data_IF_396045830437
#
_entry.id   IF_396045830437
#
_cell.length_a   1.000
_cell.length_b   1.000
_cell.length_c   1.000
_cell.angle_alpha   90.00
_cell.angle_beta   90.00
_cell.angle_gamma   90.00
#
_symmetry.space_group_name_H-M   'P 1'
#
loop_
_entity.id
_entity.type
_entity.pdbx_description
1 polymer ?
#
# COMPACT_ATOMS: atom_id res chain seq x y z
N UNK A 1 -3.64 -17.85 18.19
CA UNK A 1 -4.84 -17.24 17.24
C UNK A 1 -6.12 -18.14 18.00
N UNK A 2 -6.41 -19.18 18.09
CA UNK A 2 -7.26 -20.30 18.72
C UNK A 2 -7.51 -20.33 20.27
N UNK A 3 -6.99 -19.37 21.35
CA UNK A 3 -7.48 -19.49 22.30
C UNK A 3 -8.77 -18.55 22.54
N UNK A 4 -9.18 -19.35 23.53
CA UNK A 4 -10.84 -18.75 23.25
C UNK A 4 -11.00 -18.16 24.48
N UNK A 5 -9.92 -17.65 25.19
CA UNK A 5 -9.89 -16.67 26.50
C UNK A 5 -10.08 -15.15 25.65
N UNK A 6 -9.71 -15.51 24.73
CA UNK A 6 -9.43 -13.23 23.99
C UNK A 6 -10.00 -13.67 22.49
N UNK A 7 -10.91 -12.84 22.16
CA UNK A 7 -11.29 -12.12 21.36
C UNK A 7 -10.77 -11.13 20.60
N UNK A 8 -10.51 -11.18 19.24
CA UNK A 8 -9.57 -10.36 18.46
C UNK A 8 -9.88 -9.92 17.46
N UNK A 9 -10.12 -8.35 17.48
CA UNK A 9 -10.68 -7.56 16.23
C UNK A 9 -9.59 -7.25 15.72
N UNK A 10 -9.26 -7.39 14.67
CA UNK A 10 -8.42 -6.81 13.33
C UNK A 10 -9.02 -5.82 13.01
N UNK A 11 -8.19 -4.34 12.98
CA UNK A 11 -8.56 -2.82 12.14
C UNK A 11 -7.78 -2.73 11.02
N UNK A 12 -8.16 -2.86 10.07
CA UNK A 12 -7.18 -2.32 8.75
C UNK A 12 -8.26 -1.29 7.61
N UNK A 13 -7.77 -0.42 7.02
CA UNK A 13 -8.11 0.26 6.70
C UNK A 13 -8.59 -0.36 4.89
N UNK A 14 -7.92 -1.52 4.70
CA UNK A 14 -8.06 -2.32 3.49
C UNK A 14 -8.61 -3.92 3.93
N UNK A 15 -9.45 -4.08 2.87
CA UNK A 15 -10.13 -5.41 3.63
C UNK A 15 -9.09 -6.42 3.33
N UNK A 16 -8.13 -6.45 2.73
CA UNK A 16 -6.96 -7.40 2.08
C UNK A 16 -5.73 -7.28 2.92
N UNK A 17 -4.59 -8.15 2.92
CA UNK A 17 -3.54 -8.29 3.54
C UNK A 17 -2.73 -7.95 2.37
N UNK A 18 -1.66 -7.61 1.94
CA UNK A 18 -0.67 -7.98 0.73
C UNK A 18 0.78 -7.83 0.77
N UNK A 19 1.19 -9.10 0.06
CA UNK A 19 2.59 -9.38 0.26
C UNK A 19 4.02 -7.98 -0.43
N UNK A 20 4.43 -7.08 0.59
CA UNK A 20 4.98 -6.28 -0.25
C UNK A 20 6.28 -6.38 -0.96
N UNK A 21 7.20 -7.69 -0.71
CA UNK A 21 8.39 -7.41 -1.40
C UNK A 21 7.81 -7.80 -2.94
N UNK A 22 6.62 -7.96 -3.30
CA UNK A 22 6.44 -8.72 -4.82
C UNK A 22 5.87 -7.11 -5.17
N UNK A 23 5.53 -5.92 -4.52
CA UNK A 23 4.54 -4.71 -5.26
C UNK A 23 5.53 -4.16 -6.03
N UNK A 24 6.58 -4.22 -6.77
CA UNK A 24 7.22 -3.65 -7.90
C UNK A 24 7.00 -4.80 -9.36
N UNK A 25 7.28 -5.85 -8.94
CA UNK A 25 6.24 -6.84 -10.20
C UNK A 25 5.09 -6.51 -10.36
N UNK A 26 4.22 -5.92 -9.41
CA UNK A 26 3.10 -5.39 -9.62
C UNK A 26 2.76 -4.09 -10.84
N UNK A 27 3.92 -3.36 -9.76
CA UNK A 27 4.30 -1.67 -10.70
C UNK A 27 4.59 -1.77 -12.46
N UNK A 28 5.48 -2.62 -12.51
CA UNK A 28 6.56 -3.37 -13.41
C UNK A 28 5.09 -3.53 -14.83
N UNK A 29 3.98 -4.00 -14.46
CA UNK A 29 3.10 -5.45 -14.88
C UNK A 29 3.61 -6.85 -15.53
N UNK A 30 4.18 -7.54 -14.38
CA UNK A 30 4.93 -9.07 -14.47
C UNK A 30 4.02 -9.45 -13.99
N UNK A 31 3.23 -9.00 -12.76
CA UNK A 31 2.20 -9.80 -12.14
C UNK A 31 0.48 -8.63 -11.64
N UNK A 32 -0.06 -9.60 -11.47
CA UNK A 32 -1.53 -8.77 -11.06
C UNK A 32 -1.42 -8.43 -9.36
N UNK A 33 -1.87 -7.56 -9.02
CA UNK A 33 -2.10 -7.19 -7.65
C UNK A 33 -2.66 -8.35 -6.98
N UNK A 34 -3.75 -9.03 -7.79
CA UNK A 34 -4.31 -10.50 -7.27
C UNK A 34 -3.71 -11.18 -7.03
N UNK A 35 -2.59 -11.26 -7.24
CA UNK A 35 -1.24 -12.49 -6.58
C UNK A 35 -0.26 -12.15 -5.77
N UNK A 36 -0.04 -10.98 -5.27
CA UNK A 36 0.01 -10.63 -3.70
C UNK A 36 -0.67 -10.27 -2.81
N UNK A 37 -2.19 -10.30 -3.08
CA UNK A 37 -3.40 -9.78 -2.01
C UNK A 37 -4.33 -10.53 -1.66
N UNK A 38 -4.30 -10.85 -0.82
CA UNK A 38 -4.94 -11.53 0.20
C UNK A 38 -6.29 -10.83 1.14
N UNK A 39 -7.71 -11.65 0.89
CA UNK A 39 -8.74 -11.24 1.70
C UNK A 39 -8.81 -11.57 2.92
N UNK A 40 -8.63 -10.53 3.99
CA UNK A 40 -8.46 -10.76 5.00
C UNK A 40 -9.92 -11.76 6.28
N UNK A 41 -10.93 -11.39 5.45
CA UNK A 41 -11.94 -12.28 5.71
C UNK A 41 -11.68 -13.97 5.86
N UNK A 42 -11.10 -13.88 4.32
CA UNK A 42 -10.56 -15.24 3.88
C UNK A 42 -9.82 -15.75 4.89
N UNK A 43 -8.79 -15.05 5.07
CA UNK A 43 -7.46 -15.80 5.58
C UNK A 43 -7.82 -15.79 7.51
N UNK A 44 -8.95 -15.34 8.33
CA UNK A 44 -9.46 -15.06 9.34
C UNK A 44 -10.39 -16.24 9.33
N UNK A 45 -11.11 -16.58 8.36
CA UNK A 45 -12.91 -17.40 8.84
C UNK A 45 -12.66 -19.08 9.59
N UNK A 46 -11.32 -19.37 9.78
CA UNK A 46 -10.83 -20.91 10.06
C UNK A 46 -11.03 -20.27 11.92
N UNK A 47 -10.74 -19.21 12.17
CA UNK A 47 -10.86 -18.84 13.54
C UNK A 47 -12.17 -17.81 13.95
N UNK A 48 -12.76 -18.69 14.88
CA UNK A 48 -13.85 -18.28 15.67
C UNK A 48 -14.17 -16.94 16.89
N UNK A 49 -13.03 -16.82 16.79
CA UNK A 49 -12.69 -15.65 17.80
C UNK A 49 -12.28 -14.33 17.05
N UNK A 50 -11.86 -14.35 15.89
CA UNK A 50 -11.31 -12.92 15.66
C UNK A 50 -12.14 -12.96 14.32
N UNK A 51 -12.24 -11.20 14.63
CA UNK A 51 -13.17 -10.43 13.71
C UNK A 51 -12.05 -9.72 12.96
N UNK A 52 -12.96 -9.24 12.05
CA UNK A 52 -12.10 -8.25 11.23
C UNK A 52 -13.24 -7.03 10.95
N UNK A 53 -12.85 -5.54 11.26
CA UNK A 53 -13.58 -4.33 10.93
C UNK A 53 -12.33 -3.46 10.18
N UNK A 54 -13.28 -3.01 9.40
CA UNK A 54 -12.68 -2.34 7.60
C UNK A 54 -12.39 -0.78 8.42
N UNK A 55 -11.58 -0.22 8.57
CA UNK A 55 -11.54 1.35 9.42
C UNK A 55 -10.09 1.53 9.30
N UNK A 56 -9.86 2.93 8.93
CA UNK A 56 -8.55 3.80 9.45
C UNK A 56 -8.82 4.21 10.76
N UNK A 57 -7.58 4.33 11.57
CA UNK A 57 -7.61 4.22 12.71
C UNK A 57 -7.45 6.05 13.12
N UNK A 58 -8.22 7.03 13.77
CA UNK A 58 -8.13 8.54 13.84
C UNK A 58 -6.99 8.66 15.13
N UNK A 59 -7.93 8.30 16.17
CA UNK A 59 -7.49 8.25 17.30
C UNK A 59 -6.94 7.23 18.22
N UNK A 60 -6.85 7.25 19.57
CA UNK A 60 -6.51 6.42 20.28
C UNK A 60 -6.61 7.02 21.83
N UNK A 61 -7.55 6.59 22.29
CA UNK A 61 -7.91 6.72 23.71
C UNK A 61 -7.52 6.11 24.67
N UNK A 62 -6.06 6.31 25.51
CA UNK A 62 -5.81 5.25 26.35
C UNK A 62 -6.53 5.66 28.00
N UNK A 63 -7.40 6.79 28.15
CA UNK A 63 -8.15 6.71 29.34
C UNK A 63 -9.05 5.77 29.41
N UNK A 64 -10.08 5.35 28.51
CA UNK A 64 -11.19 4.61 27.80
C UNK A 64 -10.98 3.90 27.14
N UNK A 65 -9.75 3.44 27.28
CA UNK A 65 -9.21 2.11 26.59
C UNK A 65 -10.05 1.83 25.26
N UNK A 66 -10.04 2.68 24.45
CA UNK A 66 -10.76 2.72 23.10
C UNK A 66 -10.01 3.52 21.96
N UNK A 67 -10.55 2.67 20.57
CA UNK A 67 -9.93 3.08 19.58
C UNK A 67 -10.91 3.87 18.40
N UNK A 68 -10.73 5.16 18.43
CA UNK A 68 -11.90 5.67 16.86
C UNK A 68 -11.18 5.55 15.50
N UNK A 69 -11.86 5.13 15.00
CA UNK A 69 -11.98 4.97 13.51
C UNK A 69 -12.83 5.66 12.90
N UNK A 70 -12.64 5.53 11.08
CA UNK A 70 -13.18 6.63 10.36
C UNK A 70 -14.86 6.27 10.27
N UNK A 71 -15.44 4.60 10.86
CA UNK A 71 -16.39 3.99 10.91
C UNK A 71 -17.11 3.71 12.19
N UNK A 72 -16.68 4.25 13.30
CA UNK A 72 -16.48 3.40 14.32
C UNK A 72 -16.00 3.95 15.42
N UNK A 73 -16.38 3.46 16.58
CA UNK A 73 -15.36 3.17 18.03
C UNK A 73 -15.64 1.91 18.42
N UNK A 74 -14.29 1.36 18.88
CA UNK A 74 -13.71 0.05 19.26
C UNK A 74 -13.45 0.07 20.63
N UNK A 75 -13.37 -0.76 21.40
CA UNK A 75 -13.52 -0.80 22.91
C UNK A 75 -12.10 -2.09 23.37
N UNK A 76 -11.14 -1.74 23.89
CA UNK A 76 -10.01 -2.98 23.95
C UNK A 76 -9.66 -3.10 25.79
N UNK A 77 -9.50 -4.16 25.71
CA UNK A 77 -8.48 -4.90 26.68
C UNK A 77 -6.93 -4.52 26.87
N UNK A 78 -6.77 -4.95 25.41
CA UNK A 78 -5.02 -4.94 25.08
C UNK A 78 -5.26 -4.33 23.47
N UNK A 79 -4.35 -3.05 23.11
CA UNK A 79 -3.74 -2.77 22.04
C UNK A 79 -2.73 -2.94 21.17
N UNK A 80 -2.24 -3.44 20.41
CA UNK A 80 -1.43 -4.03 19.59
C UNK A 80 -1.23 -3.07 18.12
N UNK A 81 -0.62 -2.25 18.33
CA UNK A 81 -0.25 -0.97 17.14
C UNK A 81 0.85 -1.96 16.38
N UNK A 82 0.48 -1.99 15.16
CA UNK A 82 0.86 -2.28 13.71
C UNK A 82 0.72 -1.74 12.52
N UNK A 83 0.72 -0.66 12.34
CA UNK A 83 0.37 0.46 11.44
C UNK A 83 1.47 -0.02 10.42
N UNK A 84 2.37 -0.43 10.35
CA UNK A 84 3.51 -0.01 9.61
C UNK A 84 4.44 1.37 8.96
N UNK A 85 4.53 1.61 7.93
CA UNK A 85 5.45 2.88 7.56
C UNK A 85 4.91 3.83 6.01
N UNK A 86 5.21 4.76 6.18
CA UNK A 86 4.10 5.81 5.11
C UNK A 86 6.20 5.68 4.35
N UNK A 87 6.26 6.40 3.07
CA UNK A 87 7.29 7.15 2.21
C UNK A 87 7.58 8.74 3.01
N UNK A 88 8.96 8.72 3.21
CA UNK A 88 9.45 9.66 4.01
C UNK A 88 10.04 10.84 2.71
N UNK A 89 9.74 11.41 2.29
CA UNK A 89 10.17 13.21 1.52
C UNK A 89 10.68 13.62 1.69
N UNK A 90 11.48 13.54 3.42
CA UNK A 90 12.35 14.62 3.94
C UNK A 90 12.36 15.71 3.77
N UNK A 91 11.23 16.51 3.74
CA UNK A 91 10.79 17.98 3.53
C UNK A 91 10.75 18.18 2.31
N UNK A 92 11.24 17.25 1.13
CA UNK A 92 11.46 17.84 0.04
C UNK A 92 9.51 17.96 -0.97
N UNK A 93 9.14 19.11 -0.08
CA UNK A 93 7.72 19.18 -1.05
C UNK A 93 7.60 19.15 -2.67
N UNK A 94 8.37 19.45 -3.53
CA UNK A 94 8.80 19.53 -4.50
C UNK A 94 8.69 18.54 -5.29
N UNK A 95 9.58 17.01 -4.75
CA UNK A 95 9.78 16.07 -4.86
C UNK A 95 8.66 15.24 -4.84
N UNK A 96 7.86 15.60 -3.42
CA UNK A 96 6.57 15.09 -2.86
C UNK A 96 5.27 15.10 -4.50
N UNK A 97 5.19 16.34 -5.09
CA UNK A 97 4.41 16.61 -5.55
C UNK A 97 4.49 15.96 -7.16
N UNK A 98 6.12 15.61 -7.46
CA UNK A 98 6.45 15.51 -9.09
C UNK A 98 6.78 13.94 -8.94
N UNK A 99 6.85 13.23 -8.28
CA UNK A 99 7.36 12.23 -8.18
C UNK A 99 6.08 10.92 -7.29
N UNK A 100 6.54 9.35 -8.15
CA UNK A 100 5.38 8.39 -7.61
C UNK A 100 6.02 7.70 -6.59
N UNK A 101 4.85 7.36 -5.35
CA UNK A 101 5.81 6.62 -4.62
C UNK A 101 4.96 4.71 -5.02
N UNK A 102 5.08 3.70 -4.43
CA UNK A 102 5.15 2.39 -4.82
C UNK A 102 5.59 1.93 -3.57
N UNK A 103 4.56 2.09 -2.32
CA UNK A 103 4.27 1.34 -0.88
C UNK A 103 2.71 0.99 -0.92
N UNK A 104 1.97 0.98 -1.83
CA UNK A 104 0.49 0.09 -1.79
C UNK A 104 0.26 -0.36 -2.85
N UNK A 105 -0.43 -1.27 -2.95
CA UNK A 105 -1.03 -1.43 -4.08
C UNK A 105 -1.91 -0.68 -5.55
N UNK A 106 -2.48 0.71 -4.89
CA UNK A 106 -2.96 1.49 -5.46
C UNK A 106 -2.08 2.39 -5.96
N UNK A 107 -0.72 2.37 -5.44
CA UNK A 107 -0.01 3.54 -5.93
C UNK A 107 1.20 2.42 -6.85
N UNK A 108 1.17 1.28 -6.55
CA UNK A 108 1.85 0.34 -8.02
C UNK A 108 1.13 0.59 -9.06
N UNK A 109 -0.16 0.24 -8.94
CA UNK A 109 -1.28 0.04 -10.48
C UNK A 109 -1.29 1.48 -10.96
N UNK A 110 -1.38 2.78 -9.97
CA UNK A 110 -1.27 4.25 -10.48
C UNK A 110 0.04 3.94 -11.14
N UNK A 111 1.35 3.87 -10.73
CA UNK A 111 2.46 3.82 -11.10
C UNK A 111 2.83 3.13 -12.86
N UNK A 112 2.26 1.77 -12.65
CA UNK A 112 1.94 0.67 -14.14
C UNK A 112 1.42 1.56 -14.74
N UNK A 113 0.06 2.08 -14.66
CA UNK A 113 -0.56 2.75 -15.64
C UNK A 113 0.01 4.15 -16.46
N UNK A 114 0.61 4.59 -15.52
CA UNK A 114 1.04 5.91 -15.42
C UNK A 114 2.25 5.47 -16.91
N UNK A 115 3.36 4.75 -16.39
CA UNK A 115 4.51 4.29 -17.45
C UNK A 115 3.80 3.75 -18.56
N UNK A 116 2.74 3.13 -18.73
CA UNK A 116 1.93 2.53 -19.98
C UNK A 116 1.79 2.98 -20.55
N UNK A 117 1.01 4.63 -20.08
CA UNK A 117 0.52 5.34 -21.55
C UNK A 117 1.21 6.83 -21.47
N UNK A 118 2.67 6.86 -20.60
CA UNK A 118 3.46 7.81 -20.93
C UNK A 118 4.01 6.86 -22.43
N UNK A 119 4.07 6.03 -22.11
CA UNK A 119 5.01 5.22 -23.47
C UNK A 119 4.63 5.15 -24.63
N UNK A 120 2.86 4.99 -24.38
CA UNK A 120 2.23 5.28 -25.76
C UNK A 120 1.86 6.51 -26.45
N UNK A 121 1.92 7.60 -25.15
CA UNK A 121 2.17 8.83 -25.60
C UNK A 121 3.51 8.77 -26.74
N UNK A 122 4.46 8.78 -25.88
CA UNK A 122 5.97 8.74 -26.90
C UNK A 122 5.99 8.22 -27.89
N UNK A 123 4.96 6.84 -28.11
CA UNK A 123 4.99 6.10 -29.51
C UNK A 123 4.76 7.09 -30.41
N UNK A 124 3.45 7.51 -30.28
CA UNK A 124 2.41 8.69 -31.18
C UNK A 124 3.31 10.06 -31.47
N UNK A 125 4.57 10.24 -30.73
CA UNK A 125 5.19 11.49 -30.76
C UNK A 125 5.55 11.80 -31.50
N UNK A 126 5.61 12.57 -33.07
CA UNK A 126 6.47 12.80 -33.79
C UNK A 126 7.58 14.12 -33.48
N UNK A 127 7.75 14.64 -32.33
CA UNK A 127 8.72 15.42 -31.96
C UNK A 127 9.59 14.43 -31.12
N UNK A 128 10.96 13.83 -31.71
CA UNK A 128 11.64 13.27 -31.21
C UNK A 128 12.12 13.42 -29.46
N UNK A 129 12.07 14.72 -30.02
CA UNK A 129 13.02 15.83 -28.35
C UNK A 129 12.04 15.20 -27.33
N UNK A 130 10.73 15.49 -27.71
CA UNK A 130 9.92 15.05 -26.74
C UNK A 130 9.33 13.79 -26.03
N UNK A 131 9.76 12.93 -27.46
CA UNK A 131 9.13 11.11 -27.55
C UNK A 131 10.58 10.76 -26.47
N UNK A 132 11.76 11.34 -26.43
CA UNK A 132 12.54 11.02 -25.59
C UNK A 132 12.72 11.13 -24.41
N UNK A 133 12.01 12.48 -23.57
CA UNK A 133 11.92 12.62 -22.51
C UNK A 133 10.26 12.07 -21.46
N UNK A 134 9.87 11.60 -22.67
CA UNK A 134 8.59 10.74 -21.95
C UNK A 134 9.07 9.54 -21.69
N UNK A 135 10.30 9.33 -22.28
CA UNK A 135 11.05 7.38 -22.14
C UNK A 135 11.96 7.96 -20.88
N UNK A 136 12.19 9.17 -20.30
CA UNK A 136 13.50 9.20 -19.28
C UNK A 136 12.55 8.56 -17.67
N UNK A 137 12.82 7.61 -17.31
CA UNK A 137 12.14 7.53 -15.73
C UNK A 137 13.75 7.23 -15.48
N UNK A 138 13.36 8.24 -14.10
CA UNK A 138 14.01 8.36 -12.59
C UNK A 138 13.48 7.53 -11.36
N UNK A 139 14.44 6.78 -11.40
CA UNK A 139 14.20 6.07 -9.79
C UNK A 139 14.73 6.43 -8.81
N UNK A 140 14.51 7.33 -7.60
CA UNK A 140 15.38 7.72 -6.76
C UNK A 140 15.08 6.71 -5.45
N UNK A 141 16.20 6.10 -5.23
CA UNK A 141 16.55 5.47 -4.12
C UNK A 141 17.29 4.03 -4.68
N UNK A 142 18.88 3.32 -3.84
CA UNK A 142 19.29 2.48 -4.04
C UNK A 142 19.07 1.67 -2.95
N UNK A 143 18.13 1.54 -2.38
CA UNK A 143 17.91 0.41 -1.78
C UNK A 143 16.86 -1.05 -2.20
N UNK A 144 16.90 -1.95 -1.71
CA UNK A 144 16.40 -3.26 -2.50
C UNK A 144 14.92 -3.24 -3.40
N UNK A 145 14.51 -1.97 -2.86
CA UNK A 145 12.74 -1.80 -3.57
C UNK A 145 13.52 -0.98 -4.72
N UNK A 146 14.52 -0.14 -4.84
CA UNK A 146 15.23 0.58 -6.24
C UNK A 146 15.60 -0.08 -7.12
N UNK A 147 16.39 -1.24 -6.54
CA UNK A 147 16.84 -1.93 -7.08
C UNK A 147 15.98 -2.87 -8.11
N UNK A 148 15.31 -3.50 -7.46
CA UNK A 148 14.34 -4.38 -8.09
C UNK A 148 13.32 -3.63 -8.94
N UNK A 149 13.50 -2.58 -9.12
CA UNK A 149 12.47 -1.73 -10.25
C UNK A 149 13.46 -1.61 -11.24
N UNK A 150 14.90 -1.40 -11.13
CA UNK A 150 15.33 -1.14 -12.30
C UNK A 150 15.85 -2.80 -13.23
N UNK A 151 15.66 -3.76 -12.76
CA UNK A 151 16.11 -4.95 -13.53
C UNK A 151 14.60 -4.76 -14.65
#
# INVERSE_FOLDING_TARGET
>A
MNDKRFRITLVDKNNYHFFPPLIYQVATSFIEASNISYPFRKMISKYKNVNFHMGSLVNVDHEHHSIETDNGILQYDYLVLALGTETNYFGMENVKKCSLSMKTIDEALYLRNYMLLTLEEAARNKDIKKAQKLQNIVIAGGGPTGWSLQG
#
